data_IF_391959202893
#
_entry.id   IF_391959202893
#
_cell.length_a   1.000
_cell.length_b   1.000
_cell.length_c   1.000
_cell.angle_alpha   90.00
_cell.angle_beta   90.00
_cell.angle_gamma   90.00
#
_symmetry.space_group_name_H-M   'P 1'
#
loop_
_entity.id
_entity.type
_entity.pdbx_description
1 polymer ?
#
# COMPACT_ATOMS: atom_id res chain seq x y z
N UNK A 1 -29.31 4.73 6.24
CA UNK A 1 -27.94 5.50 5.40
C UNK A 1 -26.48 5.77 5.88
N UNK A 2 -25.80 4.70 5.67
CA UNK A 2 -24.10 4.70 6.32
C UNK A 2 -23.71 5.59 5.60
N UNK A 3 -23.30 6.75 5.99
CA UNK A 3 -21.80 7.84 5.45
C UNK A 3 -20.83 7.15 5.41
N UNK A 4 -20.64 6.29 4.58
CA UNK A 4 -19.23 6.13 4.10
C UNK A 4 -18.22 6.52 4.36
N UNK A 5 -17.39 6.89 5.31
CA UNK A 5 -16.38 8.57 5.76
C UNK A 5 -15.21 7.71 5.20
N UNK A 6 -15.42 8.20 3.79
CA UNK A 6 -13.69 7.66 3.16
C UNK A 6 -12.79 8.48 3.44
N UNK A 7 -11.69 7.66 4.03
CA UNK A 7 -10.28 8.08 4.75
C UNK A 7 -9.46 8.12 3.44
N UNK A 8 -8.17 9.55 3.43
CA UNK A 8 -7.07 9.29 2.01
C UNK A 8 -6.20 8.83 2.09
N UNK A 9 -5.48 8.06 2.10
CA UNK A 9 -4.21 7.42 2.66
C UNK A 9 -3.22 8.29 1.48
N UNK A 10 -2.02 8.34 1.48
CA UNK A 10 -1.02 8.86 1.28
C UNK A 10 0.34 8.31 1.53
N UNK A 11 0.93 7.49 0.78
CA UNK A 11 1.80 6.52 1.00
C UNK A 11 2.90 6.72 0.29
N UNK A 12 3.99 8.05 0.81
CA UNK A 12 5.33 8.08 -0.55
C UNK A 12 6.24 7.17 -0.09
N UNK A 13 6.92 6.70 -0.90
CA UNK A 13 7.94 6.19 -0.95
C UNK A 13 8.99 6.39 -2.21
N UNK A 14 10.43 6.55 -1.45
CA UNK A 14 11.38 7.17 -2.34
C UNK A 14 12.58 5.74 -2.28
N UNK A 15 12.14 5.46 -3.97
CA UNK A 15 13.01 3.75 -3.99
C UNK A 15 13.74 4.77 -4.97
N UNK A 16 14.98 4.49 -4.44
CA UNK A 16 16.14 4.57 -4.86
C UNK A 16 16.76 3.89 -6.19
N UNK A 17 16.60 4.12 -7.22
CA UNK A 17 17.19 3.11 -8.57
C UNK A 17 18.82 2.70 -8.13
N UNK A 18 18.97 1.46 -7.72
CA UNK A 18 20.38 1.06 -7.92
C UNK A 18 20.82 0.75 -9.17
N UNK A 19 21.44 1.82 -10.19
CA UNK A 19 22.12 1.66 -11.04
C UNK A 19 21.10 1.89 -12.36
N UNK A 20 20.64 2.92 -12.65
CA UNK A 20 20.75 3.93 -13.54
C UNK A 20 20.54 5.72 -13.13
N UNK A 21 21.32 6.40 -14.10
CA UNK A 21 21.60 7.86 -14.09
C UNK A 21 20.07 8.78 -14.17
N UNK A 22 19.00 7.70 -14.20
CA UNK A 22 17.93 8.79 -14.71
C UNK A 22 17.04 8.88 -13.09
N UNK A 23 16.72 9.95 -13.04
CA UNK A 23 15.88 10.63 -11.60
C UNK A 23 15.21 10.08 -10.86
N UNK A 24 15.17 9.57 -9.77
CA UNK A 24 14.70 9.17 -8.48
C UNK A 24 13.26 8.79 -8.81
N UNK A 25 12.34 8.25 -9.34
CA UNK A 25 10.98 8.40 -9.19
C UNK A 25 10.13 8.19 -7.81
N UNK A 26 9.85 9.06 -7.64
CA UNK A 26 9.39 9.34 -5.88
C UNK A 26 7.99 8.34 -6.51
N UNK A 27 7.42 7.56 -6.23
CA UNK A 27 5.95 7.09 -6.52
C UNK A 27 5.28 7.07 -4.73
N UNK A 28 4.34 7.95 -5.20
CA UNK A 28 3.24 8.39 -4.02
C UNK A 28 2.16 7.14 -4.21
N UNK A 29 1.31 6.54 -3.81
CA UNK A 29 0.19 5.64 -3.64
C UNK A 29 -1.05 7.13 -3.10
N UNK A 30 -1.88 6.69 -3.44
CA UNK A 30 -2.77 7.97 -2.91
C UNK A 30 -4.19 6.48 -3.66
N UNK A 31 -4.92 6.80 -2.45
CA UNK A 31 -6.03 6.37 -2.06
C UNK A 31 -7.17 6.78 -1.24
N UNK A 32 -8.39 6.58 -1.45
CA UNK A 32 -9.50 6.78 -0.81
C UNK A 32 -9.69 5.16 -0.15
N UNK A 33 -10.16 4.84 0.95
CA UNK A 33 -10.80 3.68 1.82
C UNK A 33 -11.76 3.64 2.76
N UNK A 34 -13.01 3.20 2.73
CA UNK A 34 -13.99 2.98 4.03
C UNK A 34 -12.94 2.54 5.03
N UNK A 35 -12.85 3.03 6.23
CA UNK A 35 -12.39 2.71 7.54
C UNK A 35 -13.17 1.17 8.35
N UNK A 36 -14.67 1.11 7.27
CA UNK A 36 -15.32 -0.34 7.33
C UNK A 36 -14.62 -1.31 7.74
N UNK A 37 -13.38 -1.28 6.08
CA UNK A 37 -13.22 -2.22 5.89
C UNK A 37 -12.09 -2.52 6.77
N UNK A 38 -12.03 -1.87 7.47
CA UNK A 38 -10.80 -2.56 8.53
C UNK A 38 -11.08 -3.25 9.87
N UNK A 39 -12.48 -3.77 9.78
CA UNK A 39 -12.75 -3.76 10.75
C UNK A 39 -13.08 -5.33 10.90
N UNK A 40 -13.37 -5.86 9.62
CA UNK A 40 -14.08 -7.43 9.37
C UNK A 40 -12.77 -7.80 8.40
N UNK A 41 -12.72 -9.19 8.14
CA UNK A 41 -11.56 -9.65 8.01
C UNK A 41 -12.05 -9.84 6.25
N UNK A 42 -13.19 -9.63 5.91
CA UNK A 42 -13.37 -9.47 4.08
C UNK A 42 -13.30 -8.11 3.75
N UNK A 43 -13.50 -7.73 4.89
CA UNK A 43 -13.19 -5.93 4.30
C UNK A 43 -11.56 -5.28 3.84
N UNK A 44 -10.88 -6.52 4.98
CA UNK A 44 -9.45 -6.03 4.84
C UNK A 44 -8.72 -6.66 4.06
N UNK A 45 -9.39 -8.58 3.37
CA UNK A 45 -8.75 -8.64 2.26
C UNK A 45 -8.81 -7.43 1.14
N UNK A 46 -10.25 -6.98 0.88
CA UNK A 46 -10.86 -6.20 -0.11
C UNK A 46 -9.48 -4.67 -0.02
N UNK A 47 -9.33 -4.66 1.20
CA UNK A 47 -8.53 -3.20 1.11
C UNK A 47 -7.55 -3.30 0.14
N UNK A 48 -6.72 -4.79 0.81
CA UNK A 48 -5.00 -5.15 0.59
C UNK A 48 -5.17 -5.36 -0.89
N UNK A 49 -6.07 -5.94 -1.48
CA UNK A 49 -5.91 -6.49 -2.64
C UNK A 49 -6.35 -5.00 -3.82
N UNK A 50 -7.05 -4.00 -3.25
CA UNK A 50 -6.65 -3.08 -3.61
C UNK A 50 -5.92 -2.17 -3.65
N UNK A 51 -4.98 -2.03 -2.49
CA UNK A 51 -3.72 -1.34 -2.76
C UNK A 51 -2.76 -2.05 -3.31
N UNK A 52 -3.16 -3.76 -3.45
CA UNK A 52 -1.84 -4.36 -4.51
C UNK A 52 -1.93 -3.79 -5.81
N UNK A 53 -3.52 -4.10 -6.26
CA UNK A 53 -3.59 -3.29 -7.87
C UNK A 53 -3.34 -1.88 -7.98
N UNK A 54 -2.99 -0.97 -6.96
CA UNK A 54 -2.64 0.27 -7.40
C UNK A 54 -1.12 0.04 -7.53
N UNK A 55 -0.77 -0.41 -6.30
CA UNK A 55 0.56 -0.51 -6.13
C UNK A 55 1.31 -1.00 -7.37
N UNK A 56 1.12 -2.16 -7.66
CA UNK A 56 1.15 -2.83 -9.24
C UNK A 56 0.92 -1.74 -10.38
N UNK A 57 0.18 -1.29 -10.42
CA UNK A 57 0.16 -0.01 -11.25
C UNK A 57 1.13 1.17 -11.32
N UNK A 58 1.21 1.82 -10.40
CA UNK A 58 2.38 2.57 -10.01
C UNK A 58 3.73 2.07 -10.44
N UNK A 59 4.40 0.95 -10.17
CA UNK A 59 5.45 0.06 -10.04
C UNK A 59 4.92 -0.34 -11.58
N UNK A 60 4.44 -0.42 -12.23
CA UNK A 60 4.44 -0.89 -13.40
C UNK A 60 5.40 0.17 -14.45
N UNK A 61 5.96 -0.56 -15.38
CA UNK A 61 6.88 0.16 -16.24
C UNK A 61 7.04 -0.35 -17.99
N UNK A 62 7.05 0.43 -18.75
CA UNK A 62 6.82 -0.22 -20.48
C UNK A 62 8.28 0.02 -20.11
N UNK A 63 8.93 -1.43 -20.58
CA UNK A 63 9.87 -1.92 -21.16
C UNK A 63 10.48 -1.72 -22.71
N UNK A 64 10.98 -1.16 -23.04
CA UNK A 64 11.13 -0.84 -25.00
C UNK A 64 11.65 -1.97 -25.45
N UNK A 65 12.83 -2.58 -25.02
CA UNK A 65 13.39 -3.10 -25.19
C UNK A 65 12.49 -4.87 -25.57
N UNK A 66 11.26 -4.98 -24.99
CA UNK A 66 11.06 -6.38 -24.69
C UNK A 66 8.99 -6.31 -25.28
N UNK A 67 8.71 -5.16 -25.49
CA UNK A 67 7.83 -4.95 -26.01
C UNK A 67 6.39 -4.75 -24.86
N UNK A 68 6.79 -4.95 -23.65
CA UNK A 68 5.90 -5.40 -22.68
C UNK A 68 5.78 -4.47 -21.34
N UNK A 69 4.99 -4.90 -20.65
CA UNK A 69 4.63 -3.96 -19.48
C UNK A 69 5.75 -4.70 -18.14
N UNK A 70 6.91 -4.24 -17.85
CA UNK A 70 7.52 -4.90 -16.54
C UNK A 70 7.09 -4.38 -15.29
N UNK A 71 6.21 -5.60 -14.63
CA UNK A 71 5.52 -4.69 -12.87
C UNK A 71 6.81 -5.08 -11.83
N UNK A 72 7.62 -4.27 -11.26
CA UNK A 72 8.53 -4.30 -10.33
C UNK A 72 7.88 -5.20 -8.86
N UNK A 73 8.01 -6.04 -8.80
CA UNK A 73 7.39 -6.93 -7.56
C UNK A 73 7.75 -6.10 -6.03
N UNK A 74 9.03 -6.29 -5.97
CA UNK A 74 9.67 -5.47 -4.58
C UNK A 74 8.94 -3.78 -4.38
N UNK A 75 9.19 -3.08 -5.50
CA UNK A 75 8.88 -1.43 -5.33
C UNK A 75 6.72 -2.20 -4.89
N UNK A 76 6.35 -2.74 -5.53
CA UNK A 76 4.78 -3.04 -5.32
C UNK A 76 4.56 -3.57 -3.77
N UNK A 77 5.57 -4.97 -3.31
CA UNK A 77 5.57 -5.08 -2.18
C UNK A 77 5.38 -4.23 -1.01
N UNK A 78 7.10 -3.39 -1.12
CA UNK A 78 6.93 -1.74 -0.43
C UNK A 78 5.91 -1.04 -0.19
N UNK A 79 5.35 -0.88 -1.57
CA UNK A 79 4.22 0.64 -1.58
C UNK A 79 3.18 -0.12 -0.56
N UNK A 80 2.65 -1.22 -0.60
CA UNK A 80 1.44 -1.80 0.19
C UNK A 80 1.79 -1.87 1.65
N UNK A 81 3.21 -1.95 1.90
CA UNK A 81 3.58 -2.37 3.13
C UNK A 81 3.55 -1.03 4.09
N UNK A 82 4.21 -0.26 3.08
CA UNK A 82 4.51 1.30 3.83
C UNK A 82 2.37 2.07 3.76
N UNK A 83 1.66 1.77 2.92
CA UNK A 83 -0.04 1.90 2.92
C UNK A 83 -0.22 1.19 4.17
N UNK A 84 -0.12 -0.04 4.64
CA UNK A 84 -0.52 -0.69 5.61
C UNK A 84 -0.20 -0.46 6.89
N UNK A 85 1.38 -0.02 6.99
CA UNK A 85 1.92 0.64 8.28
C UNK A 85 0.90 1.81 8.57
N UNK A 86 0.85 2.50 7.84
CA UNK A 86 0.50 4.39 7.85
C UNK A 86 -1.25 4.61 7.82
N UNK A 87 -2.14 3.09 7.74
CA UNK A 87 -3.43 3.18 7.68
C UNK A 87 -3.56 2.72 9.11
N UNK A 88 -2.61 1.97 9.46
CA UNK A 88 -2.39 1.09 11.19
C UNK A 88 -1.86 2.46 11.91
N UNK A 89 -1.31 3.09 11.55
CA UNK A 89 -0.70 4.33 12.59
C UNK A 89 -1.90 5.13 12.83
N UNK A 90 -2.44 5.40 11.51
CA UNK A 90 -3.69 6.20 11.52
C UNK A 90 -4.92 5.74 12.60
N UNK A 91 -5.23 4.87 12.58
CA UNK A 91 -6.42 3.90 12.32
C UNK A 91 -6.52 3.13 13.93
N UNK A 92 -5.68 2.67 14.52
CA UNK A 92 -5.20 2.03 15.64
C UNK A 92 -5.79 2.15 17.05
N UNK A 93 -5.68 3.93 16.96
CA UNK A 93 -6.47 4.35 18.23
C UNK A 93 -7.90 4.51 18.20
N UNK A 94 -8.32 4.53 16.62
CA UNK A 94 -9.48 5.14 16.39
C UNK A 94 -10.85 4.07 16.07
N UNK A 95 -10.40 2.63 15.67
CA UNK A 95 -10.81 1.63 15.23
C UNK A 95 -10.51 -0.13 16.13
N UNK A 96 -11.39 -0.61 16.42
CA UNK A 96 -10.87 -1.93 16.72
C UNK A 96 -10.78 -2.67 15.15
N UNK A 97 -9.19 -2.88 15.30
CA UNK A 97 -8.76 -3.54 13.42
C UNK A 97 -8.92 -4.96 13.92
N UNK A 98 -9.28 -6.05 12.73
CA UNK A 98 -9.40 -6.88 12.46
C UNK A 98 -7.82 -7.53 12.79
N UNK A 99 -8.00 -9.17 13.41
CA UNK A 99 -7.11 -9.26 13.82
C UNK A 99 -5.70 -9.79 12.57
N UNK A 100 -6.23 -9.91 11.66
CA UNK A 100 -5.73 -10.18 10.34
C UNK A 100 -5.07 -8.44 9.77
N UNK A 101 -5.77 -7.40 10.08
CA UNK A 101 -5.16 -6.18 9.43
C UNK A 101 -3.70 -5.97 10.51
N UNK A 102 -3.78 -6.25 12.10
CA UNK A 102 -3.17 -6.29 13.11
C UNK A 102 -1.62 -7.14 12.73
N UNK A 103 -2.26 -8.17 11.83
CA UNK A 103 -0.75 -8.88 11.82
C UNK A 103 -0.05 -8.26 10.31
N UNK A 104 -1.06 -8.04 9.47
CA UNK A 104 -0.81 -7.35 8.33
C UNK A 104 0.66 -6.06 8.81
N UNK A 105 -0.23 -5.66 9.66
CA UNK A 105 0.56 -4.79 10.12
C UNK A 105 1.75 -4.55 11.14
N UNK A 106 1.98 -5.92 11.99
CA UNK A 106 2.66 -6.08 12.45
C UNK A 106 3.89 -7.24 12.28
N UNK A 107 3.66 -8.36 11.18
CA UNK A 107 4.83 -9.21 10.71
C UNK A 107 5.92 -8.14 10.22
N UNK A 108 6.15 -7.03 10.05
CA UNK A 108 7.20 -6.24 9.96
C UNK A 108 7.51 -4.57 10.82
N UNK A 109 6.78 -4.72 11.65
CA UNK A 109 7.15 -3.18 12.59
C UNK A 109 7.82 -4.17 13.54
N UNK A 110 8.02 -5.13 13.70
CA UNK A 110 9.04 -5.61 14.83
C UNK A 110 10.56 -6.06 14.13
N UNK A 111 10.65 -5.75 12.84
CA UNK A 111 12.11 -5.69 12.16
C UNK A 111 12.53 -4.36 11.97
N UNK A 112 11.39 -2.93 12.13
CA UNK A 112 11.45 -1.90 12.01
C UNK A 112 12.62 -0.87 13.09
N UNK A 113 12.58 -1.75 14.48
CA UNK A 113 12.74 -0.99 15.71
C UNK A 113 13.44 -1.52 16.43
#
# INVERSE_FOLDING_TARGET
MLKATSMILAAAMALTPVAAAESLKEVTLKMDYDPALLTTEAGVETLVSQLESKARKLCSQRVPALGAIYVDADCSASLVKAAVQQIHADQASSVELAPTFQRLAAVDYALAN
#
